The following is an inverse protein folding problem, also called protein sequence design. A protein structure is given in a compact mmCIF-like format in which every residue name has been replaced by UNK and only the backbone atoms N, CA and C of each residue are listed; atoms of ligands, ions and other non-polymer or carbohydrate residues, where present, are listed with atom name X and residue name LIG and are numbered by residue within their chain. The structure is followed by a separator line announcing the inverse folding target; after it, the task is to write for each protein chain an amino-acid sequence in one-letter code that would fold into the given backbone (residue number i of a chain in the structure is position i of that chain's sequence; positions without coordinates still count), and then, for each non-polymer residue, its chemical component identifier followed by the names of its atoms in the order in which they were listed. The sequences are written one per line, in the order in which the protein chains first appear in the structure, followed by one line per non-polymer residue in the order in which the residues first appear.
data_IF_250425790628
#
_entry.id   IF_250425790628
#
_cell.length_a   1.000
_cell.length_b   1.000
_cell.length_c   1.000
_cell.angle_alpha   90.00
_cell.angle_beta   90.00
_cell.angle_gamma   90.00
#
_symmetry.space_group_name_H-M   'P 1'
#
loop_
_entity.id
_entity.type
_entity.pdbx_description
1 polymer ?
#
# COMPACT_ATOMS: atom_id res chain seq x y z
N UNK A 1 10.22 -59.84 70.08
CA UNK A 1 11.31 -60.81 68.85
C UNK A 1 11.73 -59.66 68.17
N UNK A 2 12.83 -59.25 68.57
CA UNK A 2 14.07 -58.58 67.11
C UNK A 2 14.52 -59.38 66.36
N UNK A 3 13.93 -59.47 64.64
CA UNK A 3 14.45 -60.17 64.28
C UNK A 3 15.41 -59.25 63.82
N UNK A 4 16.53 -60.47 63.79
CA UNK A 4 18.39 -59.75 63.51
C UNK A 4 18.91 -60.37 62.25
N UNK A 5 18.26 -59.28 61.12
CA UNK A 5 18.42 -59.30 60.42
C UNK A 5 19.75 -59.75 59.61
N UNK A 6 20.49 -60.54 59.16
CA UNK A 6 21.82 -61.54 58.93
C UNK A 6 22.34 -60.35 58.33
N UNK A 7 24.02 -59.27 58.52
CA UNK A 7 24.40 -58.62 58.14
C UNK A 7 24.61 -58.79 56.50
N UNK A 8 25.27 -60.09 55.48
CA UNK A 8 25.15 -60.20 54.51
C UNK A 8 23.53 -59.58 53.68
N UNK A 9 22.61 -59.65 54.37
CA UNK A 9 21.06 -59.56 53.33
C UNK A 9 21.14 -58.10 53.64
N UNK A 10 21.67 -57.58 54.64
CA UNK A 10 21.63 -55.63 54.54
C UNK A 10 22.49 -55.07 54.00
N UNK A 11 23.50 -55.58 53.52
CA UNK A 11 24.89 -55.02 52.54
C UNK A 11 24.46 -55.51 50.91
N UNK A 12 23.40 -56.43 50.72
CA UNK A 12 23.17 -57.04 49.52
C UNK A 12 21.63 -55.82 49.12
N UNK A 13 20.69 -55.24 50.24
CA UNK A 13 19.57 -54.48 50.14
C UNK A 13 20.52 -53.14 49.82
N UNK A 14 21.45 -52.69 50.50
CA UNK A 14 22.16 -51.34 50.58
C UNK A 14 22.95 -51.15 49.06
N UNK A 15 23.14 -52.20 48.65
CA UNK A 15 23.71 -52.52 47.35
C UNK A 15 23.02 -52.22 46.12
N UNK A 16 21.79 -53.18 46.07
CA UNK A 16 20.00 -52.87 45.62
C UNK A 16 19.56 -51.65 45.36
N UNK A 17 19.68 -50.48 46.53
CA UNK A 17 19.17 -49.23 46.80
C UNK A 17 20.08 -48.66 46.02
N UNK A 18 21.39 -48.97 46.20
CA UNK A 18 22.79 -47.73 45.97
C UNK A 18 22.36 -48.13 43.95
N UNK A 19 22.16 -49.30 43.28
CA UNK A 19 21.73 -49.05 42.23
C UNK A 19 20.39 -48.60 41.72
N UNK A 20 19.66 -48.95 42.81
CA UNK A 20 18.28 -48.27 42.07
C UNK A 20 18.29 -46.39 42.19
N UNK A 21 19.07 -45.89 43.18
CA UNK A 21 19.22 -45.00 42.92
C UNK A 21 19.99 -44.01 41.78
N UNK A 22 20.78 -45.01 41.26
CA UNK A 22 21.78 -44.57 40.47
C UNK A 22 20.93 -44.72 39.16
N UNK A 23 20.12 -45.74 38.86
CA UNK A 23 19.18 -45.74 37.76
C UNK A 23 18.27 -44.85 38.01
N UNK A 24 17.76 -44.43 38.80
CA UNK A 24 16.33 -43.56 38.67
C UNK A 24 17.66 -42.11 38.60
N UNK A 25 18.41 -41.69 39.23
CA UNK A 25 19.52 -40.48 38.82
C UNK A 25 19.66 -40.69 37.55
N UNK A 26 19.71 -41.59 36.45
CA UNK A 26 20.19 -41.36 35.37
C UNK A 26 19.24 -41.43 34.66
N UNK A 27 17.95 -42.00 34.99
CA UNK A 27 16.74 -41.41 33.97
C UNK A 27 16.10 -40.27 34.31
N UNK A 28 16.65 -39.53 35.28
CA UNK A 28 16.03 -38.75 35.61
C UNK A 28 17.05 -37.31 34.84
N UNK A 29 18.48 -37.87 34.55
CA UNK A 29 19.28 -36.90 33.92
C UNK A 29 18.85 -37.07 32.23
N UNK A 30 18.70 -38.47 32.02
CA UNK A 30 18.23 -38.42 30.52
C UNK A 30 17.23 -37.53 30.32
N UNK A 31 15.83 -37.54 31.49
CA UNK A 31 14.73 -37.04 30.70
C UNK A 31 14.92 -35.73 30.57
N UNK A 32 15.64 -35.22 31.68
CA UNK A 32 15.96 -33.49 31.93
C UNK A 32 16.31 -32.75 30.70
N UNK A 33 17.44 -33.48 30.43
CA UNK A 33 18.06 -33.42 28.77
C UNK A 33 17.17 -33.81 27.91
N UNK A 34 16.50 -34.40 27.51
CA UNK A 34 15.29 -35.01 26.66
C UNK A 34 14.38 -33.66 26.85
N UNK A 35 13.56 -33.30 27.48
CA UNK A 35 12.91 -32.02 27.90
C UNK A 35 13.80 -30.72 27.48
N UNK A 36 15.26 -30.78 28.03
CA UNK A 36 15.88 -29.55 27.55
C UNK A 36 15.91 -29.32 25.52
N UNK A 37 16.20 -30.55 25.17
CA UNK A 37 16.19 -30.75 23.80
C UNK A 37 14.83 -30.65 22.92
N UNK A 38 13.68 -30.65 23.77
CA UNK A 38 13.15 -30.88 23.23
C UNK A 38 12.21 -29.26 23.26
N UNK A 39 12.41 -28.68 24.14
CA UNK A 39 12.64 -27.25 24.31
C UNK A 39 13.14 -26.49 23.83
N UNK A 40 14.60 -26.83 23.14
CA UNK A 40 15.19 -25.95 22.49
C UNK A 40 14.72 -26.00 20.68
N UNK A 41 14.44 -27.30 20.93
CA UNK A 41 13.74 -27.67 19.51
C UNK A 41 12.24 -26.74 18.90
N UNK A 42 11.76 -26.88 20.21
CA UNK A 42 10.45 -26.13 19.83
C UNK A 42 10.39 -24.41 19.98
N UNK A 43 11.67 -24.10 20.73
CA UNK A 43 11.51 -22.89 20.74
C UNK A 43 12.83 -22.39 19.92
N UNK A 44 13.73 -22.73 19.29
CA UNK A 44 14.85 -22.47 18.86
C UNK A 44 15.23 -23.09 17.43
N UNK A 45 14.39 -24.22 17.27
CA UNK A 45 14.28 -24.89 16.05
C UNK A 45 13.89 -24.14 14.68
N UNK A 46 14.88 -24.43 13.75
CA UNK A 46 14.51 -24.26 12.59
C UNK A 46 13.11 -24.00 12.17
N UNK A 47 12.39 -23.14 11.09
CA UNK A 47 11.04 -23.03 10.13
C UNK A 47 11.64 -23.40 8.75
N UNK A 48 12.05 -24.52 8.20
CA UNK A 48 12.67 -24.65 6.68
C UNK A 48 11.14 -24.49 5.81
N UNK A 49 10.03 -24.37 6.16
CA UNK A 49 9.08 -24.01 5.53
C UNK A 49 9.06 -22.26 5.17
N UNK A 50 9.24 -21.66 6.25
CA UNK A 50 9.22 -20.12 5.93
C UNK A 50 10.95 -19.66 5.33
N UNK A 51 12.04 -20.56 5.25
CA UNK A 51 12.84 -19.99 4.63
C UNK A 51 12.99 -19.41 2.94
N UNK A 52 13.81 -18.53 2.92
CA UNK A 52 13.63 -17.80 1.31
C UNK A 52 14.95 -17.40 0.72
N UNK A 53 14.70 -17.96 -0.26
CA UNK A 53 15.95 -17.78 -1.16
C UNK A 53 16.36 -16.00 -1.62
N UNK A 54 17.46 -15.63 -0.97
CA UNK A 54 17.58 -13.86 -2.13
C UNK A 54 18.29 -13.99 -3.40
N UNK A 55 19.20 -15.12 -3.41
CA UNK A 55 19.79 -15.18 -4.38
C UNK A 55 20.02 -16.41 -4.91
N UNK A 56 21.01 -17.30 -5.86
CA UNK A 56 21.13 -18.61 -6.45
C UNK A 56 21.80 -19.38 -4.98
N UNK A 57 22.84 -18.89 -4.60
CA UNK A 57 23.77 -19.06 -3.14
C UNK A 57 23.26 -18.40 -1.73
N UNK A 58 22.43 -17.69 -1.51
CA UNK A 58 22.19 -16.96 -0.22
C UNK A 58 20.54 -17.19 0.36
N UNK A 59 20.16 -18.06 1.13
CA UNK A 59 19.09 -18.08 1.82
C UNK A 59 19.15 -17.59 3.34
N UNK A 60 17.62 -16.95 3.44
CA UNK A 60 17.18 -16.19 4.96
C UNK A 60 16.17 -17.80 5.49
N UNK A 61 17.09 -18.13 6.80
CA UNK A 61 16.43 -19.25 7.37
C UNK A 61 16.16 -18.68 8.59
N UNK A 62 14.92 -18.94 8.50
CA UNK A 62 13.82 -18.47 9.76
C UNK A 62 14.16 -19.91 10.98
N UNK A 63 13.69 -18.86 12.18
CA UNK A 63 13.95 -20.09 13.19
C UNK A 63 12.64 -19.61 14.20
N UNK A 64 12.30 -20.64 15.44
CA UNK A 64 11.29 -20.52 15.97
C UNK A 64 10.81 -19.08 17.00
N UNK A 65 12.22 -18.90 16.98
CA UNK A 65 11.98 -17.70 17.99
C UNK A 65 12.00 -15.97 17.18
N UNK A 66 11.41 -16.52 16.00
CA UNK A 66 11.18 -15.35 15.27
C UNK A 66 12.69 -14.14 14.92
N UNK A 67 13.25 -15.02 14.80
CA UNK A 67 15.02 -14.59 14.08
C UNK A 67 15.41 -15.45 12.58
N UNK A 68 15.78 -14.29 12.07
CA UNK A 68 16.08 -14.83 11.13
C UNK A 68 18.14 -15.19 10.62
N UNK A 69 18.36 -15.59 10.14
CA UNK A 69 19.90 -16.01 9.87
C UNK A 69 20.25 -15.87 8.21
N UNK A 70 21.37 -15.41 7.70
CA UNK A 70 21.74 -15.78 6.16
C UNK A 70 22.73 -16.46 5.93
N UNK A 71 22.28 -17.87 5.30
CA UNK A 71 23.08 -19.13 4.74
C UNK A 71 23.36 -18.91 3.55
N UNK A 72 24.88 -18.67 3.47
CA UNK A 72 25.75 -19.23 2.00
C UNK A 72 26.16 -20.19 1.65
N UNK A 73 25.07 -20.71 0.87
CA UNK A 73 25.27 -22.44 0.26
C UNK A 73 26.90 -22.61 -0.16
N UNK A 74 27.50 -21.98 -0.89
CA UNK A 74 28.71 -22.07 -1.66
C UNK A 74 29.61 -22.23 -0.78
N UNK A 75 30.18 -20.92 0.30
CA UNK A 75 30.74 -21.04 1.30
C UNK A 75 30.56 -21.82 2.48
N UNK A 76 29.41 -22.83 2.51
CA UNK A 76 28.36 -23.29 3.46
C UNK A 76 28.68 -22.99 4.91
N UNK A 77 28.15 -21.60 5.30
CA UNK A 77 27.86 -21.08 6.64
C UNK A 77 27.71 -19.84 6.53
N UNK A 78 27.27 -19.65 7.76
CA UNK A 78 26.34 -18.46 7.90
C UNK A 78 26.95 -17.21 8.13
N UNK A 79 26.36 -15.96 7.70
CA UNK A 79 27.38 -14.99 7.18
C UNK A 79 26.54 -13.72 7.63
N UNK A 80 25.59 -13.82 8.80
CA UNK A 80 25.22 -13.31 9.57
C UNK A 80 24.95 -14.01 11.01
N UNK A 81 25.20 -12.89 11.95
CA UNK A 81 24.59 -12.76 13.56
C UNK A 81 22.97 -13.38 13.29
N UNK A 82 22.23 -13.43 14.59
CA UNK A 82 20.65 -13.65 14.45
C UNK A 82 20.06 -11.87 14.28
N UNK A 83 19.22 -12.28 13.13
CA UNK A 83 18.97 -10.96 12.90
C UNK A 83 17.05 -11.15 13.32
N UNK A 84 16.29 -9.81 13.16
CA UNK A 84 14.90 -10.12 13.47
C UNK A 84 14.38 -10.27 12.09
N UNK A 85 14.91 -9.88 11.04
CA UNK A 85 14.32 -9.85 10.14
C UNK A 85 15.33 -9.24 8.24
N UNK A 86 15.39 -9.72 7.74
CA UNK A 86 15.43 -8.86 6.54
C UNK A 86 14.65 -9.34 4.96
N UNK A 87 14.89 -7.77 4.54
CA UNK A 87 13.52 -7.44 3.36
C UNK A 87 13.31 -8.62 2.61
N UNK A 88 12.48 -7.83 1.77
CA UNK A 88 11.89 -8.96 0.35
C UNK A 88 13.66 -8.43 -0.33
N UNK A 89 13.06 -8.53 -1.94
CA UNK A 89 14.15 -8.86 -2.94
C UNK A 89 14.38 -7.01 -3.01
N UNK A 90 15.22 -6.81 -3.50
CA UNK A 90 15.94 -5.46 -3.51
C UNK A 90 15.21 -4.79 -4.59
N UNK A 91 14.91 -3.55 -4.78
CA UNK A 91 14.50 -2.82 -5.70
C UNK A 91 15.62 -3.19 -6.92
N UNK A 92 14.69 -3.58 -8.56
CA UNK A 92 15.21 -3.99 -10.00
C UNK A 92 16.87 -3.12 -10.02
N UNK A 93 17.42 -3.78 -10.21
CA UNK A 93 18.89 -3.66 -10.44
C UNK A 93 19.58 -3.72 -9.24
N UNK A 94 19.37 -3.47 -8.34
CA UNK A 94 20.56 -3.30 -6.95
C UNK A 94 20.54 -4.93 -6.60
N UNK A 95 21.57 -4.86 -5.76
CA UNK A 95 22.60 -6.31 -5.24
C UNK A 95 21.80 -6.33 -3.60
N UNK A 96 21.87 -4.78 -2.73
CA UNK A 96 21.77 -4.56 -1.54
C UNK A 96 20.19 -4.43 -1.14
N UNK A 97 19.70 -5.32 0.42
CA UNK A 97 18.78 -5.38 0.92
C UNK A 97 18.89 -4.96 2.27
N UNK A 98 17.91 -4.26 2.63
CA UNK A 98 17.92 -4.11 4.13
C UNK A 98 17.67 -4.99 4.83
N UNK A 99 18.54 -5.51 6.05
CA UNK A 99 18.00 -6.18 7.58
C UNK A 99 17.65 -5.49 8.46
N UNK A 100 17.27 -6.06 9.70
CA UNK A 100 17.06 -5.28 10.92
C UNK A 100 17.81 -6.25 12.21
N UNK A 101 18.77 -5.92 12.83
CA UNK A 101 19.32 -6.64 14.11
C UNK A 101 18.57 -6.76 15.09
N UNK A 102 19.02 -7.47 15.96
CA UNK A 102 18.25 -7.82 17.46
C UNK A 102 17.98 -6.63 18.02
N UNK A 103 18.59 -5.33 18.07
CA UNK A 103 18.27 -4.14 18.75
C UNK A 103 17.48 -2.80 18.19
N UNK A 104 17.28 -3.63 17.06
CA UNK A 104 15.94 -3.04 16.06
C UNK A 104 16.31 -1.98 15.43
N UNK A 105 18.13 -2.21 15.07
CA UNK A 105 18.55 -1.16 14.41
C UNK A 105 18.62 -1.72 12.15
N UNK A 106 18.56 -0.89 11.96
CA UNK A 106 18.78 -1.46 9.86
C UNK A 106 19.89 -0.82 9.10
N UNK A 107 20.71 -1.96 8.55
CA UNK A 107 21.58 -1.65 7.79
C UNK A 107 21.41 -2.51 6.39
N UNK A 108 22.59 -2.73 5.74
CA UNK A 108 22.33 -3.57 4.23
C UNK A 108 22.90 -5.09 4.11
N UNK A 109 22.76 -5.31 3.85
CA UNK A 109 23.56 -6.52 3.15
C UNK A 109 23.34 -7.19 1.82
N UNK A 110 24.40 -7.79 1.31
CA UNK A 110 24.56 -8.02 -0.41
C UNK A 110 23.73 -9.24 -0.27
N UNK A 111 22.58 -9.27 -1.64
CA UNK A 111 22.02 -10.44 -1.84
C UNK A 111 22.66 -11.30 -2.46
N UNK A 112 23.84 -11.08 -2.90
CA UNK A 112 24.65 -12.35 -3.96
C UNK A 112 25.20 -13.15 -3.07
N UNK A 113 26.17 -12.75 -1.78
CA UNK A 113 26.99 -12.99 -1.40
C UNK A 113 26.40 -13.09 0.67
N UNK A 114 25.67 -12.59 0.80
CA UNK A 114 24.82 -12.77 2.11
C UNK A 114 25.44 -11.48 3.13
N UNK A 115 27.06 -10.84 3.12
CA UNK A 115 27.33 -10.36 3.63
C UNK A 115 27.08 -9.18 3.91
N UNK A 116 27.26 -8.57 5.68
CA UNK A 116 27.03 -7.27 5.63
C UNK A 116 27.71 -5.95 4.99
N UNK A 117 27.29 -4.96 4.16
CA UNK A 117 27.99 -4.34 4.06
C UNK A 117 27.78 -2.77 4.66
N UNK A 118 26.68 -2.47 4.63
CA UNK A 118 26.28 -1.42 5.93
C UNK A 118 26.01 -1.67 6.98
N UNK A 119 26.69 -2.13 8.20
CA UNK A 119 26.12 -2.00 9.52
C UNK A 119 25.13 -1.67 10.06
N UNK A 120 24.49 -2.90 10.90
CA UNK A 120 23.03 -1.62 11.51
C UNK A 120 23.30 -0.72 12.87
N UNK A 121 22.50 0.40 11.71
CA UNK A 121 22.59 1.91 12.65
C UNK A 121 21.68 2.63 12.17
N UNK A 122 20.52 2.44 11.48
CA UNK A 122 19.73 3.59 11.51
C UNK A 122 18.27 2.51 11.68
N UNK A 123 17.67 3.70 12.62
CA UNK A 123 16.46 3.54 13.01
C UNK A 123 15.23 3.32 12.36
N UNK A 124 15.56 3.60 10.66
CA UNK A 124 14.46 3.14 9.87
C UNK A 124 15.64 3.77 8.22
N UNK A 125 15.50 2.85 7.68
CA UNK A 125 16.07 2.65 6.18
C UNK A 125 15.43 1.87 5.03
N UNK A 126 14.98 2.34 4.36
CA UNK A 126 14.32 1.63 2.63
C UNK A 126 15.95 0.69 1.84
N UNK A 127 15.09 0.50 0.87
CA UNK A 127 16.00 -0.15 0.03
C UNK A 127 16.49 0.51 -0.90
N UNK A 128 17.81 0.29 -1.37
CA UNK A 128 18.34 1.36 -2.69
C UNK A 128 17.83 0.86 -3.86
N UNK A 129 17.39 2.43 -4.72
CA UNK A 129 16.98 2.37 -5.66
C UNK A 129 17.82 3.62 -6.41
N UNK A 130 18.04 3.73 -7.89
CA UNK A 130 18.82 4.22 -8.36
C UNK A 130 20.31 4.57 -7.64
N UNK A 131 20.50 3.63 -7.17
CA UNK A 131 21.73 3.96 -6.28
C UNK A 131 22.11 4.57 -5.13
N UNK A 132 20.98 5.17 -4.14
CA UNK A 132 20.61 5.76 -3.24
C UNK A 132 19.73 5.27 -2.79
N UNK A 133 19.58 5.09 -0.64
CA UNK A 133 18.55 4.54 0.19
C UNK A 133 18.29 5.82 0.80
N UNK A 134 16.84 5.88 1.45
CA UNK A 134 16.78 6.74 2.37
C UNK A 134 16.97 6.04 3.84
N UNK A 135 17.47 6.83 4.36
CA UNK A 135 17.80 6.28 6.04
C UNK A 135 17.24 7.36 6.93
N UNK A 136 16.60 7.41 7.69
CA UNK A 136 16.03 8.45 9.47
C UNK A 136 16.94 8.95 10.16
N UNK A 137 17.16 10.40 9.95
CA UNK A 137 18.25 10.69 10.48
C UNK A 137 17.22 11.46 11.88
N UNK A 138 18.32 12.03 12.69
CA UNK A 138 17.78 12.44 14.51
C UNK A 138 16.65 13.46 14.63
N UNK A 139 16.33 14.22 13.73
CA UNK A 139 15.74 14.91 13.82
C UNK A 139 13.95 14.65 13.24
N UNK A 140 13.74 13.64 12.87
CA UNK A 140 12.72 12.65 12.25
C UNK A 140 12.66 13.44 10.55
N UNK A 141 13.88 13.33 9.80
CA UNK A 141 14.23 13.93 8.42
C UNK A 141 15.02 12.92 7.61
N UNK A 142 14.66 12.12 6.55
CA UNK A 142 15.18 11.33 5.94
C UNK A 142 16.11 12.31 5.11
N UNK A 143 17.15 11.56 4.96
CA UNK A 143 18.33 11.95 4.47
C UNK A 143 18.37 10.57 3.33
N UNK A 144 19.68 10.77 2.32
CA UNK A 144 19.95 9.40 1.22
C UNK A 144 21.54 9.42 1.35
N UNK A 145 21.70 7.89 1.43
CA UNK A 145 22.94 7.79 1.61
C UNK A 145 23.33 6.76 0.13
N UNK A 146 24.63 6.71 -0.39
CA UNK A 146 24.91 5.84 -1.44
C UNK A 146 25.44 4.29 -0.43
N UNK A 147 26.09 3.48 -1.48
CA UNK A 147 26.47 2.05 -1.35
C UNK A 147 27.39 2.15 -0.49
N UNK A 148 28.09 3.25 -0.45
CA UNK A 148 29.21 3.22 0.59
C UNK A 148 28.84 4.15 1.96
N UNK A 149 27.70 4.27 2.24
CA UNK A 149 27.19 4.44 3.52
C UNK A 149 27.46 6.44 3.43
N UNK A 150 28.08 6.92 2.62
CA UNK A 150 27.82 8.17 2.27
C UNK A 150 26.84 8.82 2.53
N UNK A 151 26.50 10.09 3.28
CA UNK A 151 25.27 10.81 2.79
C UNK A 151 25.29 11.49 1.43
N UNK A 152 24.40 11.51 0.77
CA UNK A 152 24.58 12.59 -0.44
C UNK A 152 23.55 13.33 -0.42
N UNK A 153 22.09 13.31 -0.08
CA UNK A 153 21.27 14.30 0.52
C UNK A 153 20.90 14.37 1.73
N UNK A 154 21.03 15.67 2.72
CA UNK A 154 20.82 15.75 3.91
C UNK A 154 19.86 15.18 4.43
N UNK A 155 19.60 15.40 5.50
CA UNK A 155 18.41 15.23 6.05
C UNK A 155 17.26 16.18 6.13
N UNK A 156 16.67 16.35 5.05
CA UNK A 156 15.67 17.80 4.67
C UNK A 156 14.79 17.23 4.45
N UNK A 157 14.30 15.93 4.43
CA UNK A 157 12.66 15.30 3.97
C UNK A 157 11.77 15.07 5.02
N UNK A 158 10.69 15.32 5.30
CA UNK A 158 10.06 14.95 6.50
C UNK A 158 9.64 13.59 6.03
N UNK A 159 9.64 13.26 7.82
CA UNK A 159 9.34 11.86 7.35
C UNK A 159 7.55 11.61 8.11
N UNK A 160 7.29 10.95 7.08
CA UNK A 160 5.89 10.48 7.06
C UNK A 160 5.82 8.86 7.68
N UNK A 161 4.81 8.89 8.48
CA UNK A 161 4.62 7.21 8.46
C UNK A 161 3.62 6.16 7.43
N UNK A 162 4.19 5.28 7.43
CA UNK A 162 3.38 4.66 6.08
C UNK A 162 3.78 5.03 4.83
N UNK A 163 4.85 5.80 4.49
CA UNK A 163 5.43 6.36 3.58
C UNK A 163 6.73 5.71 2.96
N UNK A 164 7.30 4.85 1.32
CA UNK A 164 8.39 4.39 1.14
C UNK A 164 8.73 5.65 0.56
N UNK A 165 10.51 5.83 0.91
CA UNK A 165 11.17 6.84 0.21
C UNK A 165 12.27 6.69 -0.67
N UNK A 166 11.72 6.16 -1.96
CA UNK A 166 12.56 5.41 -2.98
C UNK A 166 12.82 6.05 -4.25
N UNK A 167 13.66 6.29 -4.75
CA UNK A 167 13.59 6.90 -6.09
C UNK A 167 13.53 6.10 -7.19
N UNK A 168 12.55 7.05 -8.11
CA UNK A 168 12.11 6.28 -9.41
C UNK A 168 11.95 7.09 -10.72
N UNK A 169 12.74 6.78 -11.80
CA UNK A 169 12.88 8.11 -12.62
C UNK A 169 13.44 8.89 -12.54
N UNK A 170 14.24 9.40 -11.53
CA UNK A 170 15.19 10.28 -11.09
C UNK A 170 14.62 11.09 -9.80
N UNK A 171 13.17 10.78 -9.44
CA UNK A 171 12.62 11.04 -8.26
C UNK A 171 12.09 10.67 -7.01
N UNK A 172 12.34 11.04 -6.31
CA UNK A 172 11.25 10.95 -4.82
C UNK A 172 10.23 11.44 -4.46
N UNK A 173 9.01 10.73 -4.46
CA UNK A 173 7.74 11.20 -3.98
C UNK A 173 7.77 11.19 -2.36
N UNK A 174 7.32 12.52 -1.69
CA UNK A 174 7.58 13.06 -0.39
C UNK A 174 6.35 13.48 -0.10
N UNK A 175 5.88 13.06 1.14
CA UNK A 175 4.08 13.34 1.59
C UNK A 175 4.32 14.18 2.97
N UNK A 176 3.32 14.76 3.24
CA UNK A 176 3.13 15.65 4.65
C UNK A 176 1.83 15.63 5.14
N UNK A 177 1.25 15.78 6.11
CA UNK A 177 0.15 16.48 6.80
C UNK A 177 0.06 18.03 7.16
N UNK A 178 -0.59 18.35 6.35
CA UNK A 178 -0.53 19.87 6.49
C UNK A 178 -1.92 20.36 6.91
N UNK A 179 -2.56 20.07 8.35
CA UNK A 179 -4.00 20.98 8.59
C UNK A 179 -4.80 19.43 8.11
N UNK A 180 -4.35 18.57 8.29
CA UNK A 180 -5.06 17.43 8.03
C UNK A 180 -5.52 16.93 6.79
N UNK A 181 -4.96 17.63 5.87
CA UNK A 181 -4.69 17.35 4.38
C UNK A 181 -3.46 17.23 3.75
N UNK A 182 -3.18 15.81 2.68
CA UNK A 182 -1.94 15.43 2.25
C UNK A 182 -1.69 16.34 1.38
N UNK A 183 0.10 16.72 1.48
CA UNK A 183 0.49 17.73 0.90
C UNK A 183 1.73 16.79 0.42
N UNK A 184 2.17 16.75 -1.10
CA UNK A 184 3.06 16.17 -1.87
C UNK A 184 4.48 17.08 -2.19
N UNK A 185 5.45 16.33 -2.64
CA UNK A 185 6.68 16.98 -3.07
C UNK A 185 7.16 15.98 -3.77
N UNK A 186 7.98 16.36 -4.86
CA UNK A 186 9.16 16.07 -5.64
C UNK A 186 10.10 15.91 -5.52
N UNK A 187 11.12 15.27 -4.89
CA UNK A 187 12.59 15.57 -4.56
C UNK A 187 13.69 15.05 -6.37
N UNK A 188 13.86 15.57 -6.24
CA UNK A 188 15.61 15.08 -7.51
C UNK A 188 16.34 14.29 -6.89
N UNK A 189 17.35 13.62 -7.47
CA UNK A 189 18.48 12.79 -6.77
C UNK A 189 19.49 13.82 -6.34
N UNK A 190 19.78 15.01 -6.77
CA UNK A 190 20.93 15.85 -6.15
C UNK A 190 20.00 16.64 -4.78
N UNK A 191 18.71 16.22 -4.58
CA UNK A 191 18.01 16.88 -3.05
C UNK A 191 17.47 18.32 -3.38
N UNK A 192 17.03 18.44 -4.70
CA UNK A 192 16.68 19.59 -4.41
C UNK A 192 15.25 19.61 -5.35
N UNK A 193 14.17 20.51 -4.93
CA UNK A 193 13.08 20.23 -5.19
C UNK A 193 12.62 20.27 -6.70
N UNK A 194 11.89 19.22 -7.10
CA UNK A 194 11.51 19.32 -9.04
C UNK A 194 9.82 19.74 -8.59
N UNK A 195 9.05 19.74 -7.49
CA UNK A 195 7.71 20.36 -7.84
C UNK A 195 7.71 20.32 -5.60
N UNK A 196 7.09 21.33 -5.71
CA UNK A 196 7.04 22.16 -4.12
C UNK A 196 6.06 21.35 -3.39
N UNK A 197 5.78 21.92 -1.90
CA UNK A 197 4.37 21.06 -1.44
C UNK A 197 3.39 21.77 -1.59
N UNK A 198 3.06 22.61 -2.31
CA UNK A 198 2.16 23.31 -2.56
C UNK A 198 0.77 22.20 -3.86
N UNK A 199 1.10 20.85 -3.48
CA UNK A 199 0.32 19.79 -4.45
C UNK A 199 -0.48 19.17 -3.22
N UNK A 200 -1.69 18.50 -3.84
CA UNK A 200 -2.24 17.56 -2.81
C UNK A 200 -2.28 16.18 -3.28
N UNK A 201 -1.64 16.36 -5.21
CA UNK A 201 -2.11 14.98 -5.51
C UNK A 201 -0.85 15.24 -6.52
N UNK A 202 0.42 13.93 -6.65
CA UNK A 202 1.33 13.81 -7.64
C UNK A 202 1.54 12.49 -8.10
N UNK A 203 1.30 12.12 -9.27
CA UNK A 203 1.14 10.35 -9.58
C UNK A 203 2.41 10.33 -10.02
N UNK A 204 2.70 9.14 -10.05
CA UNK A 204 3.73 8.65 -11.07
C UNK A 204 3.93 8.44 -12.14
N UNK A 205 4.90 8.74 -13.13
CA UNK A 205 5.02 8.91 -14.39
C UNK A 205 4.92 7.69 -15.39
N UNK A 206 3.59 7.63 -15.78
CA UNK A 206 2.83 7.05 -16.75
C UNK A 206 2.46 7.41 -18.31
N UNK A 207 3.57 6.61 -19.31
CA UNK A 207 3.88 7.17 -20.62
C UNK A 207 4.22 8.47 -20.45
N UNK A 208 5.00 9.13 -19.67
CA UNK A 208 5.93 10.27 -20.35
C UNK A 208 4.84 11.56 -19.14
N UNK A 209 3.96 10.61 -18.51
CA UNK A 209 2.92 11.88 -18.48
C UNK A 209 2.84 11.55 -17.17
N UNK A 210 2.39 13.11 -16.35
CA UNK A 210 2.33 12.51 -14.89
C UNK A 210 0.91 13.65 -14.23
N UNK A 211 -0.11 12.88 -13.91
CA UNK A 211 -1.15 14.00 -12.92
C UNK A 211 -0.47 14.57 -11.77
N UNK A 212 -0.90 15.85 -11.80
CA UNK A 212 -0.81 16.56 -10.99
C UNK A 212 -2.16 17.12 -10.20
N UNK A 213 -1.95 17.79 -9.19
CA UNK A 213 -3.46 18.57 -8.43
C UNK A 213 -3.05 19.18 -7.79
N UNK A 214 -4.05 20.43 -7.49
CA UNK A 214 -3.79 21.24 -5.80
C UNK A 214 -5.64 21.53 -5.78
N UNK A 215 -5.23 22.61 -4.78
CA UNK A 215 -7.47 22.78 -4.78
C UNK A 215 -7.80 23.55 -5.64
N UNK A 216 -6.95 23.81 -6.99
CA UNK A 216 -7.38 24.49 -8.09
C UNK A 216 -7.65 23.62 -8.94
N UNK A 217 -7.36 22.55 -9.13
CA UNK A 217 -8.16 21.35 -9.52
C UNK A 217 -6.53 20.67 -9.94
N UNK A 218 -7.03 20.03 -11.20
CA UNK A 218 -5.70 18.53 -11.92
C UNK A 218 -5.28 19.06 -13.19
N UNK A 219 -3.70 18.85 -13.38
CA UNK A 219 -3.56 19.15 -15.02
C UNK A 219 -2.43 17.98 -14.97
N UNK A 220 -2.00 18.01 -16.46
CA UNK A 220 -1.14 16.62 -16.68
C UNK A 220 0.27 17.48 -17.01
N UNK A 221 1.16 17.37 -16.45
CA UNK A 221 3.07 17.25 -16.98
C UNK A 221 3.65 16.26 -17.63
N UNK A 222 4.40 16.60 -18.74
CA UNK A 222 5.11 15.62 -19.43
C UNK A 222 6.52 15.63 -18.47
N UNK A 223 7.53 14.73 -18.56
CA UNK A 223 8.92 13.90 -17.57
C UNK A 223 9.47 15.22 -17.54
N UNK A 224 9.21 16.57 -18.39
CA UNK A 224 10.14 18.03 -17.88
C UNK A 224 9.03 18.72 -17.78
N UNK A 225 8.29 18.54 -16.95
CA UNK A 225 7.46 19.22 -15.72
C UNK A 225 6.53 20.75 -16.75
N UNK A 226 6.64 20.29 -18.37
CA UNK A 226 5.49 21.21 -18.88
C UNK A 226 4.41 20.59 -19.14
N UNK A 227 3.29 21.59 -19.11
CA UNK A 227 1.58 21.31 -19.14
C UNK A 227 2.03 20.71 -20.52
N UNK A 228 0.93 19.38 -20.64
CA UNK A 228 0.10 18.98 -21.99
C UNK A 228 -1.01 19.47 -22.70
N UNK A 229 -1.41 19.46 -21.24
CA UNK A 229 -3.09 19.95 -21.42
C UNK A 229 -3.40 21.48 -20.96
N UNK A 230 -3.54 22.36 -21.73
CA UNK A 230 -3.62 24.16 -21.43
C UNK A 230 -4.56 23.86 -20.58
N UNK A 231 -5.39 23.22 -20.32
CA UNK A 231 -6.67 23.85 -19.19
C UNK A 231 -6.46 22.94 -18.01
N UNK A 232 -6.94 23.52 -16.59
CA UNK A 232 -7.35 22.94 -15.30
C UNK A 232 -8.75 22.19 -15.49
N UNK A 233 -8.35 20.46 -15.44
CA UNK A 233 -9.59 19.97 -15.21
C UNK A 233 -9.90 19.85 -13.34
N UNK A 234 -11.62 19.63 -13.29
CA UNK A 234 -12.12 19.21 -11.92
C UNK A 234 -11.88 17.58 -11.58
N UNK A 235 -11.57 16.81 -12.58
CA UNK A 235 -10.53 15.08 -12.38
C UNK A 235 -10.27 15.40 -13.54
N UNK A 236 -9.16 14.22 -13.42
CA UNK A 236 -8.39 13.70 -14.38
C UNK A 236 -8.06 11.89 -13.74
N UNK A 237 -8.18 11.06 -14.70
CA UNK A 237 -7.45 9.78 -14.64
C UNK A 237 -7.27 9.14 -15.65
N UNK A 238 -6.40 8.06 -15.62
CA UNK A 238 -5.58 7.75 -16.59
C UNK A 238 -6.61 6.83 -17.44
N UNK A 239 -6.65 6.20 -18.59
CA UNK A 239 -7.71 5.15 -19.13
C UNK A 239 -7.27 3.77 -19.37
N UNK A 240 -8.06 2.95 -18.19
CA UNK A 240 -7.22 1.58 -18.38
C UNK A 240 -8.05 1.10 -19.91
N UNK A 241 -6.88 0.44 -20.31
CA UNK A 241 -7.09 -0.62 -21.42
C UNK A 241 -7.14 0.23 -22.66
N UNK A 242 -7.14 1.59 -22.22
CA UNK A 242 -6.96 2.75 -23.90
C UNK A 242 -6.06 3.27 -23.64
N UNK A 243 -5.54 4.12 -24.72
CA UNK A 243 -4.25 4.88 -25.10
C UNK A 243 -3.93 6.61 -24.76
N UNK A 244 -5.45 6.77 -23.55
CA UNK A 244 -5.64 7.93 -23.38
C UNK A 244 -5.71 8.33 -21.69
N UNK A 245 -6.99 9.58 -21.92
CA UNK A 245 -6.75 10.32 -20.44
C UNK A 245 -8.29 10.72 -20.27
N UNK A 246 -8.97 10.35 -19.37
CA UNK A 246 -10.24 11.15 -19.22
C UNK A 246 -9.85 12.13 -18.18
N UNK A 247 -10.68 13.25 -18.83
CA UNK A 247 -10.39 14.74 -18.03
C UNK A 247 -11.94 15.10 -17.76
N UNK A 248 -12.30 15.81 -16.34
CA UNK A 248 -13.46 15.92 -16.48
C UNK A 248 -13.60 17.37 -16.08
N UNK A 249 -14.62 18.41 -16.92
CA UNK A 249 -14.37 19.53 -16.89
C UNK A 249 -16.02 20.33 -17.03
N UNK A 250 -16.67 20.89 -15.91
CA UNK A 250 -17.69 21.97 -15.75
C UNK A 250 -18.83 20.18 -16.02
N UNK A 251 -18.45 19.57 -15.42
CA UNK A 251 -19.78 18.14 -15.40
C UNK A 251 -19.41 17.49 -17.11
N UNK A 252 -18.55 17.74 -18.07
CA UNK A 252 -18.96 17.21 -19.36
C UNK A 252 -17.17 16.35 -19.12
N UNK A 253 -17.31 15.11 -19.19
CA UNK A 253 -16.12 14.05 -19.48
C UNK A 253 -15.68 13.67 -20.86
N UNK A 254 -14.57 13.86 -20.75
CA UNK A 254 -13.86 13.51 -22.29
C UNK A 254 -12.55 12.26 -22.64
N UNK A 255 -12.43 12.15 -23.74
CA UNK A 255 -11.28 10.95 -23.45
C UNK A 255 -10.71 11.51 -24.38
N UNK A 256 -9.11 12.20 -23.66
CA UNK A 256 -8.19 12.67 -24.57
C UNK A 256 -6.72 11.68 -25.05
N UNK A 257 -6.23 11.41 -26.34
CA UNK A 257 -4.84 10.90 -26.19
C UNK A 257 -4.02 11.98 -25.10
N UNK A 258 -2.73 11.39 -25.10
CA UNK A 258 -1.69 11.70 -24.17
C UNK A 258 -1.08 13.39 -24.69
N UNK A 259 -1.32 13.43 -25.83
CA UNK A 259 -1.01 14.64 -27.02
C UNK A 259 -2.10 15.53 -26.79
N UNK A 260 -3.05 15.51 -26.65
CA UNK A 260 -3.97 16.22 -25.90
C UNK A 260 -5.24 16.33 -26.95
N UNK A 261 -5.23 15.54 -27.97
CA UNK A 261 -6.55 15.10 -29.27
C UNK A 261 -7.47 14.50 -28.45
N UNK A 262 -8.80 15.29 -29.13
CA UNK A 262 -9.87 14.61 -28.42
C UNK A 262 -10.52 13.58 -28.96
N UNK A 263 -10.67 12.28 -28.44
CA UNK A 263 -10.63 10.87 -28.90
C UNK A 263 -12.17 10.64 -28.96
N UNK A 264 -12.93 11.15 -27.68
CA UNK A 264 -13.77 10.82 -27.37
C UNK A 264 -14.73 12.26 -26.60
N UNK A 265 -15.52 13.08 -27.76
CA UNK A 265 -15.73 14.43 -26.48
C UNK A 265 -17.16 14.43 -25.53
N UNK A 266 -17.80 13.24 -25.77
CA UNK A 266 -18.68 12.82 -24.15
C UNK A 266 -18.57 11.09 -24.23
N UNK A 267 -18.19 11.57 -22.57
CA UNK A 267 -18.18 10.12 -22.56
C UNK A 267 -19.11 10.16 -20.90
N UNK A 268 -20.19 9.03 -20.77
CA UNK A 268 -20.94 8.75 -20.23
C UNK A 268 -20.46 7.09 -19.18
N UNK A 269 -20.24 7.46 -18.02
CA UNK A 269 -19.96 6.26 -16.89
C UNK A 269 -20.74 5.22 -16.98
N UNK A 270 -22.56 5.58 -16.62
CA UNK A 270 -23.10 4.47 -16.86
C UNK A 270 -24.96 5.27 -17.13
N UNK A 271 -25.35 4.43 -17.54
CA UNK A 271 -26.82 4.96 -17.38
C UNK A 271 -27.86 4.35 -16.73
N UNK A 272 -29.18 4.88 -16.33
CA UNK A 272 -30.01 3.98 -15.25
C UNK A 272 -32.16 4.62 -15.76
N UNK A 273 -32.42 3.86 -15.93
CA UNK A 273 -34.19 4.08 -16.59
C UNK A 273 -34.30 4.94 -14.99
N UNK A 274 -35.97 5.97 -15.25
CA UNK A 274 -36.05 6.35 -14.28
C UNK A 274 -38.00 5.78 -14.38
N UNK A 275 -38.12 5.32 -13.57
CA UNK A 275 -39.30 4.88 -12.64
C UNK A 275 -40.33 5.72 -11.82
N UNK A 276 -41.59 5.68 -12.01
CA UNK A 276 -42.43 6.41 -10.74
C UNK A 276 -43.68 5.36 -10.51
N UNK A 277 -44.15 5.99 -9.50
CA UNK A 277 -45.38 5.10 -8.97
C UNK A 277 -46.86 6.14 -9.36
N UNK A 278 -47.71 5.30 -10.47
CA UNK A 278 -49.23 5.95 -10.64
C UNK A 278 -49.85 5.73 -9.57
N UNK A 279 -50.52 6.84 -8.74
CA UNK A 279 -50.93 6.97 -7.81
C UNK A 279 -52.59 7.68 -7.99
N UNK A 280 -53.30 6.75 -7.24
CA UNK A 280 -54.90 6.56 -7.43
C UNK A 280 -55.51 7.75 -6.52
N UNK A 281 -56.78 7.74 -7.03
CA UNK A 281 -57.59 8.91 -6.50
C UNK A 281 -57.37 9.25 -4.39
N UNK A 282 -57.59 7.90 -4.35
CA UNK A 282 -56.88 7.99 -2.49
C UNK A 282 -55.84 8.10 -2.27
N UNK A 283 -54.57 8.44 -3.20
CA UNK A 283 -53.27 8.07 -2.82
C UNK A 283 -52.37 7.03 -2.85
N UNK A 284 -53.07 5.57 -3.16
CA UNK A 284 -52.52 4.48 -3.02
C UNK A 284 -51.35 4.17 -4.35
N UNK A 285 -50.54 4.31 -4.60
CA UNK A 285 -49.75 3.19 -5.92
C UNK A 285 -49.99 1.47 -6.08
N UNK A 286 -50.82 2.03 -7.29
CA UNK A 286 -51.41 0.66 -7.92
C UNK A 286 -50.83 -0.04 -8.97
N UNK A 287 -49.72 1.14 -9.79
CA UNK A 287 -48.91 0.71 -10.82
C UNK A 287 -47.52 0.86 -10.80
N UNK A 288 -46.49 0.76 -11.23
CA UNK A 288 -45.04 1.34 -11.34
C UNK A 288 -44.89 1.41 -12.53
N UNK A 289 -44.59 2.58 -13.28
CA UNK A 289 -43.80 2.52 -14.70
C UNK A 289 -42.75 2.97 -14.95
N UNK A 290 -42.38 2.89 -15.76
CA UNK A 290 -40.70 3.43 -16.37
C UNK A 290 -41.10 4.59 -17.38
N UNK A 291 -40.36 5.70 -16.86
CA UNK A 291 -40.37 6.72 -18.36
C UNK A 291 -39.70 6.54 -19.77
N UNK A 292 -40.07 6.45 -20.59
CA UNK A 292 -39.67 6.24 -22.01
C UNK A 292 -38.78 7.19 -22.95
N UNK A 293 -39.02 8.39 -22.29
CA UNK A 293 -38.59 9.65 -22.93
C UNK A 293 -37.45 10.20 -22.26
N UNK A 294 -36.96 10.12 -21.09
CA UNK A 294 -36.01 10.64 -20.46
C UNK A 294 -35.15 9.83 -19.30
N UNK A 295 -33.96 9.46 -19.67
CA UNK A 295 -32.97 8.42 -18.75
C UNK A 295 -32.11 9.47 -17.80
N UNK A 296 -31.77 9.00 -16.73
CA UNK A 296 -30.24 9.25 -16.48
C UNK A 296 -29.34 9.05 -16.62
N UNK A 297 -27.75 9.85 -16.65
CA UNK A 297 -26.66 9.39 -17.17
C UNK A 297 -25.59 9.98 -15.62
N UNK A 298 -24.58 9.19 -15.88
CA UNK A 298 -23.92 9.21 -14.77
C UNK A 298 -22.54 9.44 -15.91
N UNK A 299 -22.08 10.92 -14.75
CA UNK A 299 -20.10 11.04 -14.73
C UNK A 299 -19.45 11.34 -13.97
N UNK A 300 -18.85 10.48 -13.44
CA UNK A 300 -17.97 10.99 -12.08
C UNK A 300 -18.91 10.39 -10.81
N UNK A 301 -19.85 9.33 -11.00
CA UNK A 301 -20.54 9.68 -9.62
C UNK A 301 -21.60 10.83 -9.89
N UNK A 302 -21.75 11.70 -10.37
CA UNK A 302 -22.91 12.92 -10.82
C UNK A 302 -24.15 12.24 -11.54
N UNK A 303 -25.36 13.06 -11.60
CA UNK A 303 -26.59 12.18 -12.74
C UNK A 303 -26.63 13.29 -12.99
N UNK A 304 -27.03 13.13 -14.20
CA UNK A 304 -27.44 14.28 -15.08
C UNK A 304 -29.06 13.71 -15.79
N UNK A 305 -29.76 14.19 -16.36
CA UNK A 305 -30.61 14.03 -17.81
C UNK A 305 -30.70 13.62 -19.23
N UNK A 306 -31.05 13.03 -19.55
CA UNK A 306 -30.59 12.93 -21.36
C UNK A 306 -31.99 12.80 -21.67
N UNK A 307 -32.38 12.37 -23.05
CA UNK A 307 -33.59 11.38 -24.11
C UNK A 307 -32.91 10.87 -24.00
N UNK A 308 -33.74 9.52 -24.03
CA UNK A 308 -33.51 8.23 -24.26
C UNK A 308 -33.68 7.52 -26.11
N UNK A 309 -34.14 8.57 -26.65
CA UNK A 309 -34.07 8.67 -28.17
C UNK A 309 -33.13 9.03 -29.15
N UNK A 310 -33.05 10.16 -28.27
CA UNK A 310 -31.56 11.07 -29.59
C UNK A 310 -29.98 11.09 -28.45
N UNK A 311 -30.01 10.47 -27.16
CA UNK A 311 -28.75 10.65 -26.31
C UNK A 311 -28.47 12.16 -26.38
N UNK A 312 -29.39 13.00 -26.53
CA UNK A 312 -29.38 14.30 -26.20
C UNK A 312 -29.54 14.56 -24.92
N UNK A 313 -28.39 15.82 -24.17
CA UNK A 313 -28.22 15.88 -22.92
C UNK A 313 -29.33 16.91 -22.55
N UNK A 314 -30.21 16.39 -21.45
CA UNK A 314 -31.06 17.59 -20.84
C UNK A 314 -30.64 18.88 -19.62
N UNK A 315 -30.15 17.81 -18.59
CA UNK A 315 -29.30 18.52 -17.82
C UNK A 315 -27.78 18.12 -17.59
N UNK A 316 -27.15 19.33 -17.53
CA UNK A 316 -25.69 18.13 -17.01
C UNK A 316 -25.73 17.34 -15.76
N UNK A 317 -24.23 16.63 -15.90
CA UNK A 317 -24.39 15.51 -14.65
C UNK A 317 -23.80 16.34 -13.24
N UNK A 318 -24.73 16.63 -12.99
CA UNK A 318 -24.35 18.51 -11.34
C UNK A 318 -25.34 17.61 -10.42
N UNK A 319 -25.64 16.38 -10.67
CA UNK A 319 -27.07 16.06 -9.49
C UNK A 319 -26.62 14.62 -8.79
N UNK A 320 -26.76 14.67 -7.27
CA UNK A 320 -26.20 13.74 -6.67
C UNK A 320 -27.57 12.31 -6.55
N UNK A 321 -28.50 13.00 -6.38
CA UNK A 321 -29.21 11.53 -7.33
C UNK A 321 -30.75 12.34 -7.97
N UNK A 322 -31.26 11.71 -8.93
CA UNK A 322 -32.45 12.16 -9.29
C UNK A 322 -33.39 10.89 -9.58
N UNK A 323 -34.61 11.23 -9.06
CA UNK A 323 -35.47 10.08 -8.80
C UNK A 323 -37.07 11.12 -9.24
N UNK A 324 -38.19 10.69 -10.10
CA UNK A 324 -38.87 10.61 -10.78
C UNK A 324 -40.54 10.46 -9.17
N UNK A 325 -40.60 11.84 -9.03
CA UNK A 325 -41.82 12.35 -7.75
C UNK A 325 -43.00 11.83 -8.81
N UNK A 326 -43.31 11.87 -10.15
CA UNK A 326 -44.63 11.72 -11.23
C UNK A 326 -44.25 12.00 -11.96
N UNK A 327 -45.45 11.24 -13.00
CA UNK A 327 -44.94 11.46 -14.57
C UNK A 327 -44.31 12.27 -14.93
N UNK A 328 -44.51 13.52 -14.59
CA UNK A 328 -43.80 14.76 -15.44
C UNK A 328 -42.91 15.58 -14.36
N UNK A 329 -42.59 14.81 -13.13
CA UNK A 329 -41.90 15.82 -11.94
C UNK A 329 -40.87 14.83 -11.31
N UNK A 330 -39.54 15.56 -11.29
CA UNK A 330 -38.11 14.48 -10.76
C UNK A 330 -37.82 15.69 -9.68
N UNK A 331 -37.30 14.80 -8.38
CA UNK A 331 -36.50 15.29 -7.51
C UNK A 331 -35.09 15.49 -7.50
N UNK A 332 -34.63 16.17 -7.51
CA UNK A 332 -32.97 16.28 -8.15
C UNK A 332 -32.51 16.55 -6.84
N UNK A 333 -31.34 16.13 -6.40
CA UNK A 333 -30.72 16.27 -4.80
C UNK A 333 -29.15 16.74 -5.55
N UNK A 334 -28.98 18.14 -5.02
CA UNK A 334 -27.50 18.51 -5.29
C UNK A 334 -26.32 18.56 -4.62
N UNK A 335 -26.67 17.23 -3.13
CA UNK A 335 -25.51 16.93 -2.29
C UNK A 335 -26.06 16.19 -1.66
N UNK A 336 -24.81 15.83 -0.37
CA UNK A 336 -25.51 15.12 0.83
C UNK A 336 -26.40 15.32 1.82
N UNK A 337 -26.63 16.19 1.87
CA UNK A 337 -27.32 17.51 2.35
C UNK A 337 -28.87 16.88 2.73
N UNK A 338 -29.33 16.56 1.61
CA UNK A 338 -30.97 16.61 1.27
C UNK A 338 -31.43 17.95 0.95
N UNK A 339 -31.07 18.82 0.00
CA UNK A 339 -31.15 20.16 -0.21
C UNK A 339 -31.30 19.43 -1.58
N UNK A 340 -32.54 19.78 -2.02
CA UNK A 340 -33.00 18.78 -4.06
C UNK A 340 -33.73 20.50 -4.07
N UNK A 341 -33.94 20.04 -5.95
CA UNK A 341 -34.77 21.33 -6.05
C UNK A 341 -35.67 20.15 -7.00
N UNK A 342 -36.98 20.67 -7.44
CA UNK A 342 -37.98 20.09 -8.80
C UNK A 342 -37.84 20.46 -9.68
N UNK A 343 -37.69 19.35 -10.55
CA UNK A 343 -37.33 19.64 -12.46
C UNK A 343 -38.46 19.21 -12.87
N UNK A 344 -38.77 19.83 -14.10
CA UNK A 344 -39.63 19.09 -15.09
C UNK A 344 -38.97 18.47 -16.08
N UNK A 345 -39.50 17.34 -16.94
CA UNK A 345 -38.72 16.34 -18.19
C UNK A 345 -37.95 17.13 -19.10
N UNK A 346 -38.02 18.85 -18.95
CA UNK A 346 -37.18 19.52 -19.93
C UNK A 346 -35.76 20.50 -19.03
N UNK A 347 -35.67 19.36 -17.56
CA UNK A 347 -34.72 20.05 -16.95
C UNK A 347 -34.49 21.26 -16.33
N UNK A 348 -36.09 22.09 -16.44
CA UNK A 348 -36.21 23.43 -15.79
C UNK A 348 -36.98 23.27 -14.14
N UNK A 349 -35.80 24.36 -13.43
CA UNK A 349 -36.26 24.23 -11.94
C UNK A 349 -37.35 24.05 -11.94
N UNK A 350 -38.55 24.19 -10.92
CA UNK A 350 -40.09 24.59 -10.72
C UNK A 350 -39.94 24.87 -9.56
N UNK A 351 -39.35 24.17 -8.61
CA UNK A 351 -39.21 25.09 -6.78
C UNK A 351 -37.97 24.21 -6.45
#
# INVERSE_FOLDING_TARGET
MKSIMKPKLKSVLNAIWKVGLGLIGTGVAVFTIFLAIAFCESHYGRYEWRDRTLSKDVVVRAYKNNTVRIWNKSSKEYTTKKLRWVSGDPCEGDSLTVFCDKDGKRGYLNVKTGEVVIPAQYSKAWNFSEGLAAVLGGDDCIGFIDKDNRLVIDYIIPFETGQDYVFKDGYCLAMRYVDGSEHYALYRNDGSLALDWSYTRIDELYKGCRIIGNNDGYWILDSNFKRVLPDVYDRISYADGNDGIYVTKNHVKQLLSFDGKVLEPFVVDDTRRLEYDVINEAGDAYAHEMADDIMVYLVDGWEGLMDTRTGRIITPACYWNIEMASKNLLLAKLGYNNEGVVLDKKGRVIK
#
